data_IF_504905186803
#
_entry.id   IF_504905186803
#
_cell.length_a   1.000
_cell.length_b   1.000
_cell.length_c   1.000
_cell.angle_alpha   90.00
_cell.angle_beta   90.00
_cell.angle_gamma   90.00
#
_symmetry.space_group_name_H-M   'P 1'
#
loop_
_entity.id
_entity.type
_entity.pdbx_description
1 polymer ?
#
# COMPACT_ATOMS: atom_id res chain seq x y z
N UNK A 1 -2.82 -14.09 29.63
CA UNK A 1 -1.82 -13.44 28.12
C UNK A 1 -2.70 -13.52 27.14
N UNK A 2 -3.20 -12.77 26.74
CA UNK A 2 -3.88 -13.57 24.90
C UNK A 2 -2.91 -13.28 24.24
N UNK A 3 -2.98 -13.96 23.42
CA UNK A 3 -1.34 -14.36 22.30
C UNK A 3 -1.57 -13.51 21.32
N UNK A 4 -0.95 -12.36 21.15
CA UNK A 4 -0.80 -11.60 19.50
C UNK A 4 -1.16 -12.32 18.46
N UNK A 5 -1.74 -12.38 17.33
CA UNK A 5 -1.47 -12.79 16.50
C UNK A 5 -0.58 -12.03 15.42
N UNK A 6 0.08 -13.29 14.66
CA UNK A 6 1.39 -12.61 14.40
C UNK A 6 0.75 -12.58 12.96
N UNK A 7 1.36 -11.12 12.25
CA UNK A 7 0.68 -10.53 10.68
C UNK A 7 1.98 -10.65 10.06
N UNK A 8 2.42 -10.85 9.02
CA UNK A 8 3.13 -10.68 7.78
C UNK A 8 2.12 -9.43 6.72
N UNK A 9 3.33 -8.49 6.52
CA UNK A 9 2.65 -7.23 5.23
C UNK A 9 3.90 -7.84 4.11
N UNK A 10 3.58 -8.16 3.14
CA UNK A 10 4.40 -7.76 1.55
C UNK A 10 4.22 -6.82 0.55
N UNK A 11 5.46 -5.91 1.20
CA UNK A 11 5.34 -4.88 0.23
C UNK A 11 5.35 -3.85 1.43
N UNK A 12 6.55 -2.72 1.25
CA UNK A 12 6.13 -1.28 2.61
C UNK A 12 5.71 -0.32 1.46
N UNK A 13 4.53 0.03 0.39
CA UNK A 13 3.96 1.09 -0.33
C UNK A 13 3.38 1.81 0.94
N UNK A 14 2.23 2.75 0.46
CA UNK A 14 1.50 2.97 1.10
C UNK A 14 0.45 2.59 1.38
N UNK A 15 0.46 1.13 0.47
CA UNK A 15 -1.10 0.09 1.10
C UNK A 15 -0.19 -0.84 2.36
N UNK A 16 1.03 -0.98 2.01
CA UNK A 16 1.60 -2.04 3.30
C UNK A 16 1.82 -1.27 4.40
N UNK A 17 2.44 -0.02 4.21
CA UNK A 17 2.57 0.88 5.92
C UNK A 17 1.18 0.87 6.42
N UNK A 18 0.15 1.49 5.85
CA UNK A 18 -1.32 1.87 6.51
C UNK A 18 -1.60 0.11 7.02
N UNK A 19 -1.75 -1.02 6.22
CA UNK A 19 -2.41 -1.87 6.59
C UNK A 19 -1.66 -2.70 8.10
N UNK A 20 -0.10 -2.43 8.01
CA UNK A 20 0.94 -2.99 8.97
C UNK A 20 0.57 -1.95 9.83
N UNK A 21 0.21 -0.70 10.16
CA UNK A 21 0.25 -0.03 11.03
C UNK A 21 -1.15 -0.26 11.69
N UNK A 22 -2.10 -0.25 10.68
CA UNK A 22 -3.32 -0.49 11.43
C UNK A 22 -3.74 -2.05 12.24
N UNK A 23 -2.97 -2.91 11.27
CA UNK A 23 -2.66 -4.26 12.29
C UNK A 23 -2.24 -4.06 13.62
N UNK A 24 -1.32 -3.22 14.20
CA UNK A 24 -0.35 -3.47 15.08
C UNK A 24 -1.18 -2.65 15.85
N UNK A 25 -1.64 -1.27 15.58
CA UNK A 25 -2.76 -0.85 16.55
C UNK A 25 -4.08 -1.85 17.13
N UNK A 26 -4.87 -2.71 16.33
CA UNK A 26 -5.59 -3.59 17.13
C UNK A 26 -4.67 -4.98 17.29
N UNK A 27 -3.17 -5.01 18.33
CA UNK A 27 -2.87 -5.28 18.70
C UNK A 27 -1.98 -6.61 18.10
N UNK A 28 -2.16 -6.77 16.66
CA UNK A 28 -0.80 -7.61 16.33
C UNK A 28 0.18 -7.39 16.29
N UNK A 29 1.33 -8.64 16.29
CA UNK A 29 2.47 -8.43 16.33
C UNK A 29 2.92 -8.43 14.59
N UNK A 30 3.10 -7.62 14.10
CA UNK A 30 3.20 -7.08 12.38
C UNK A 30 4.79 -7.10 12.02
N UNK A 31 5.47 -7.50 10.77
CA UNK A 31 6.15 -7.62 10.22
C UNK A 31 6.62 -7.48 8.52
N UNK A 32 6.87 -6.09 8.33
CA UNK A 32 6.09 -5.54 7.35
C UNK A 32 7.63 -6.10 6.02
N UNK A 33 7.72 -6.95 4.68
CA UNK A 33 8.86 -7.38 4.16
C UNK A 33 8.85 -6.02 3.20
N UNK A 34 9.67 -5.89 2.89
CA UNK A 34 10.37 -4.75 1.96
C UNK A 34 11.41 -4.90 0.94
N UNK A 35 11.20 -5.26 -0.28
CA UNK A 35 12.41 -6.41 -0.90
C UNK A 35 13.29 -4.90 -1.95
N UNK A 36 13.10 -3.75 -1.62
CA UNK A 36 14.01 -2.67 -1.70
C UNK A 36 14.72 -2.43 -0.44
N UNK A 37 15.62 -1.59 -0.41
CA UNK A 37 16.29 -0.47 0.76
C UNK A 37 15.63 0.39 1.60
N UNK A 38 14.77 0.82 0.53
CA UNK A 38 13.78 2.25 0.77
C UNK A 38 12.45 1.40 0.29
N UNK A 39 11.68 2.02 1.61
CA UNK A 39 10.30 2.19 1.88
C UNK A 39 9.66 3.27 0.37
N UNK A 40 8.27 2.92 0.22
CA UNK A 40 7.71 3.93 -0.72
C UNK A 40 7.74 4.45 -1.93
N UNK A 41 8.72 3.72 -2.58
CA UNK A 41 9.33 4.25 -3.77
C UNK A 41 8.61 4.40 -5.17
N UNK A 42 7.68 4.13 -5.22
CA UNK A 42 6.20 4.51 -5.60
C UNK A 42 5.48 5.88 -5.90
N UNK A 43 5.49 5.89 -4.43
CA UNK A 43 4.77 7.28 -3.61
C UNK A 43 5.92 8.45 -4.03
N UNK A 44 7.38 8.34 -4.29
CA UNK A 44 8.19 9.02 -4.34
C UNK A 44 8.37 9.30 -6.05
N UNK A 45 7.77 9.20 -6.65
CA UNK A 45 7.76 9.40 -8.11
C UNK A 45 6.11 9.79 -8.57
N UNK A 46 5.46 9.46 -7.66
CA UNK A 46 3.75 9.88 -7.94
C UNK A 46 4.17 11.31 -7.76
N UNK A 47 3.10 12.68 -8.54
CA UNK A 47 2.67 13.39 -8.35
C UNK A 47 3.97 14.24 -9.20
N UNK A 48 4.74 13.79 -10.20
CA UNK A 48 6.23 14.45 -10.48
C UNK A 48 7.27 14.48 -9.47
N UNK A 49 7.06 13.31 -8.86
CA UNK A 49 7.65 13.63 -6.84
C UNK A 49 7.62 14.54 -6.39
N UNK A 50 5.99 14.92 -6.29
CA UNK A 50 5.61 15.78 -5.42
C UNK A 50 4.62 15.08 -4.11
N UNK A 51 4.02 13.86 -4.58
CA UNK A 51 3.04 12.95 -4.41
C UNK A 51 1.71 13.73 -4.31
N UNK A 52 0.74 13.29 -5.02
CA UNK A 52 -0.42 13.45 -5.03
C UNK A 52 -1.37 12.56 -4.09
N UNK A 53 -1.48 12.77 -2.95
CA UNK A 53 -1.91 12.02 -1.68
C UNK A 53 -3.40 11.66 -1.24
N UNK A 54 -4.13 12.63 -2.18
CA UNK A 54 -5.26 12.64 -1.75
C UNK A 54 -6.28 13.29 -3.40
N UNK A 55 -7.46 13.23 -3.14
CA UNK A 55 -8.25 14.06 -3.91
C UNK A 55 -9.18 14.55 -3.00
N UNK A 56 -9.53 15.73 -2.46
CA UNK A 56 -10.57 16.35 -1.47
C UNK A 56 -11.83 16.51 -2.17
N UNK A 57 -12.41 15.58 -2.24
CA UNK A 57 -13.82 15.21 -2.40
C UNK A 57 -14.59 14.32 -1.81
N UNK A 58 -15.64 14.37 -1.71
CA UNK A 58 -16.64 13.69 -0.75
C UNK A 58 -16.69 12.10 -1.64
N UNK A 59 -17.40 11.19 -0.84
CA UNK A 59 -17.26 9.96 -1.05
C UNK A 59 -17.91 9.45 -2.10
N UNK A 60 -19.41 10.07 -3.10
CA UNK A 60 -20.14 9.87 -3.41
C UNK A 60 -19.51 10.05 -5.04
N UNK A 61 -18.67 11.61 -5.17
CA UNK A 61 -17.59 12.22 -5.76
C UNK A 61 -16.32 11.05 -6.50
N UNK A 62 -16.19 10.40 -4.84
CA UNK A 62 -15.01 9.54 -5.26
C UNK A 62 -15.25 8.57 -6.25
N UNK A 63 -16.35 7.89 -6.07
CA UNK A 63 -17.06 6.37 -6.36
C UNK A 63 -17.57 6.27 -8.00
N UNK A 64 -18.04 7.91 -8.15
CA UNK A 64 -18.55 7.96 -9.07
C UNK A 64 -17.22 8.38 -10.24
N UNK A 65 -16.24 8.64 -10.24
CA UNK A 65 -15.08 9.36 -10.48
C UNK A 65 -13.83 7.65 -11.32
N UNK A 66 -14.46 6.39 -10.46
CA UNK A 66 -13.72 5.50 -10.57
C UNK A 66 -14.82 4.61 -11.90
N UNK A 67 -13.94 4.57 -12.30
CA UNK A 67 -14.95 3.91 -14.34
C UNK A 67 -14.82 2.73 -14.49
N UNK A 68 -14.41 1.57 -13.48
CA UNK A 68 -15.24 0.86 -13.30
C UNK A 68 -15.30 0.13 -12.09
N UNK A 69 -16.13 -0.88 -12.01
CA UNK A 69 -16.21 -1.54 -10.43
C UNK A 69 -16.41 -0.29 -9.55
N UNK A 70 -16.80 0.93 -9.11
CA UNK A 70 -16.28 2.16 -8.77
C UNK A 70 -17.23 1.35 -6.96
N UNK A 71 -18.52 0.85 -7.22
CA UNK A 71 -19.31 0.50 -6.07
C UNK A 71 -18.08 -0.89 -5.25
N UNK A 72 -17.34 -1.32 -5.77
CA UNK A 72 -16.71 -2.29 -5.25
C UNK A 72 -16.00 -2.03 -3.85
N UNK A 73 -15.56 -0.50 -4.10
CA UNK A 73 -15.04 0.10 -3.07
C UNK A 73 -15.46 1.32 -2.17
N UNK A 74 -16.93 1.04 -2.34
CA UNK A 74 -18.14 1.75 -1.33
C UNK A 74 -17.59 1.65 -0.05
N UNK A 75 -17.54 0.50 0.46
CA UNK A 75 -17.59 0.17 1.99
C UNK A 75 -16.14 0.34 2.45
N UNK A 76 -14.86 0.45 1.65
CA UNK A 76 -13.56 0.92 2.02
C UNK A 76 -13.19 2.22 2.19
N UNK A 77 -14.15 3.15 1.14
CA UNK A 77 -13.88 4.30 1.18
C UNK A 77 -14.58 5.46 1.89
N UNK A 78 -15.83 4.74 2.53
CA UNK A 78 -16.51 4.92 3.88
C UNK A 78 -15.98 4.58 4.99
N UNK A 79 -15.36 3.60 4.91
CA UNK A 79 -14.44 3.26 6.49
C UNK A 79 -13.53 3.79 6.89
N UNK A 80 -12.58 4.98 5.17
CA UNK A 80 -11.67 5.77 5.60
C UNK A 80 -12.02 6.33 4.41
N UNK A 81 -11.96 7.96 4.72
CA UNK A 81 -12.96 8.77 3.46
C UNK A 81 -11.38 9.54 3.07
N UNK A 82 -11.52 10.30 2.14
CA UNK A 82 -10.25 11.18 1.45
C UNK A 82 -9.89 12.46 2.27
N UNK A 83 -11.23 12.58 3.13
CA UNK A 83 -11.22 13.81 3.78
C UNK A 83 -10.34 13.13 5.33
N UNK A 84 -10.52 12.05 5.57
CA UNK A 84 -9.82 11.04 7.15
C UNK A 84 -8.29 11.15 6.14
N UNK A 85 -8.11 10.79 5.43
CA UNK A 85 -6.61 10.85 4.63
C UNK A 85 -6.06 12.40 4.43
N UNK A 86 -6.60 13.28 4.45
CA UNK A 86 -5.49 14.61 4.57
C UNK A 86 -5.71 14.68 6.32
N UNK A 87 -7.25 14.22 7.00
CA UNK A 87 -6.35 14.61 8.58
C UNK A 87 -5.36 13.92 9.45
N UNK A 88 -5.50 12.04 8.98
CA UNK A 88 -4.56 11.59 9.14
C UNK A 88 -3.17 12.29 8.37
N UNK A 89 -2.94 12.83 7.60
CA UNK A 89 -1.33 13.52 7.09
C UNK A 89 -1.04 14.69 7.94
N UNK A 90 -2.06 15.34 8.22
CA UNK A 90 -2.30 16.53 9.22
C UNK A 90 -1.93 16.71 10.65
N UNK A 91 -2.54 15.03 10.88
CA UNK A 91 -2.48 15.02 12.22
C UNK A 91 -1.02 13.99 12.85
N UNK A 92 -0.62 13.89 11.75
CA UNK A 92 0.94 13.25 11.67
C UNK A 92 2.01 14.53 11.45
N UNK A 93 1.77 15.53 11.50
CA UNK A 93 2.41 17.13 11.40
C UNK A 93 2.95 16.98 9.65
N UNK A 94 2.05 16.67 8.46
CA UNK A 94 2.72 16.68 7.17
C UNK A 94 1.57 17.73 6.86
N UNK A 95 2.16 18.94 7.07
CA UNK A 95 0.71 20.19 6.15
C UNK A 95 0.47 19.94 4.76
N UNK A 96 -0.71 19.89 4.50
CA UNK A 96 -1.63 20.03 3.08
C UNK A 96 -1.66 20.68 2.58
N UNK A 97 -1.80 20.62 1.37
CA UNK A 97 -2.68 21.79 0.33
C UNK A 97 -3.24 21.44 -0.68
N UNK A 98 -4.79 22.12 -0.88
CA UNK A 98 -5.37 21.57 -2.26
C UNK A 98 -5.15 22.20 -3.27
N UNK A 99 -5.00 21.83 -4.69
CA UNK A 99 -4.41 22.62 -5.78
C UNK A 99 -5.67 22.63 -6.65
N UNK A 100 -5.94 23.10 -7.57
CA UNK A 100 -6.31 23.09 -9.28
C UNK A 100 -6.86 21.46 -9.59
N UNK A 101 -8.42 21.20 -9.31
CA UNK A 101 -8.87 19.72 -9.23
C UNK A 101 -9.23 18.91 -8.17
N UNK A 102 -8.85 19.83 -6.92
CA UNK A 102 -9.00 19.29 -5.47
C UNK A 102 -8.03 18.24 -5.28
N UNK A 103 -6.47 18.32 -6.19
CA UNK A 103 -5.49 17.47 -5.88
C UNK A 103 -5.04 17.73 -4.34
N UNK A 104 -4.97 16.72 -3.86
CA UNK A 104 -4.13 17.36 -2.60
C UNK A 104 -2.47 17.08 -2.51
N UNK A 105 -1.74 18.07 -2.04
CA UNK A 105 -0.13 17.66 -2.15
C UNK A 105 -0.23 17.91 -0.81
N UNK A 106 1.38 17.26 -0.35
CA UNK A 106 2.25 17.77 1.05
C UNK A 106 2.53 19.24 0.47
N UNK A 107 2.60 20.62 1.51
CA UNK A 107 2.70 21.50 1.35
C UNK A 107 4.30 22.32 0.78
N UNK A 108 5.04 21.13 1.12
CA UNK A 108 6.75 20.92 0.97
C UNK A 108 6.68 20.64 -0.42
N UNK A 109 5.67 19.95 -0.96
CA UNK A 109 5.92 19.68 -2.64
C UNK A 109 6.82 18.39 -2.59
N UNK A 110 7.56 17.99 -1.71
CA UNK A 110 8.19 16.56 -1.26
C UNK A 110 7.76 15.80 -1.24
N UNK A 111 7.96 14.74 -1.76
CA UNK A 111 7.03 13.11 -2.19
C UNK A 111 7.71 12.46 -0.62
N UNK A 112 8.66 12.96 -0.83
CA UNK A 112 9.71 12.18 0.74
C UNK A 112 9.38 12.11 2.11
N UNK A 113 8.39 13.59 2.49
CA UNK A 113 7.76 13.90 3.58
C UNK A 113 6.95 12.81 3.60
N UNK A 114 5.85 12.66 2.63
CA UNK A 114 4.89 11.10 2.54
C UNK A 114 5.17 10.00 3.24
N UNK A 115 6.33 9.63 2.50
CA UNK A 115 6.44 8.58 2.86
C UNK A 115 7.64 8.66 4.34
N UNK A 116 8.25 9.32 5.14
CA UNK A 116 9.08 9.08 6.27
C UNK A 116 7.91 9.12 7.33
N UNK A 117 6.68 10.46 6.95
CA UNK A 117 5.49 9.90 7.76
C UNK A 117 5.09 8.78 8.07
N UNK A 118 4.51 8.40 6.74
CA UNK A 118 3.98 7.15 6.83
C UNK A 118 4.89 5.85 7.44
N UNK A 119 6.20 5.70 6.98
CA UNK A 119 7.34 5.04 7.58
C UNK A 119 7.29 5.27 9.00
N UNK A 120 7.62 6.18 9.50
CA UNK A 120 7.54 6.53 10.84
C UNK A 120 6.16 6.03 11.62
N UNK A 121 4.76 6.37 11.28
CA UNK A 121 3.88 5.84 11.65
C UNK A 121 3.49 4.74 12.04
N UNK A 122 4.16 3.97 10.69
CA UNK A 122 4.25 2.31 10.91
C UNK A 122 5.20 1.97 11.79
N UNK A 123 6.55 2.46 12.06
CA UNK A 123 7.15 2.11 13.25
C UNK A 123 6.81 2.35 14.37
N UNK A 124 6.66 3.84 14.68
CA UNK A 124 5.71 4.00 16.17
C UNK A 124 4.38 3.10 17.07
N UNK A 125 3.90 2.91 15.42
CA UNK A 125 2.58 1.86 15.57
C UNK A 125 3.10 0.14 15.87
N UNK A 126 4.49 0.07 16.06
CA UNK A 126 5.15 -1.70 16.26
C UNK A 126 5.40 -2.00 16.00
N UNK A 127 5.48 -2.02 14.39
CA UNK A 127 5.95 -2.39 12.89
C UNK A 127 6.78 -3.03 12.92
N UNK A 128 7.39 -4.26 12.61
CA UNK A 128 8.82 -4.29 12.22
C UNK A 128 9.40 -4.10 10.59
N UNK A 129 9.92 -3.58 9.92
CA UNK A 129 10.12 -3.41 8.40
C UNK A 129 11.69 -4.45 8.60
N UNK A 130 11.49 -4.96 7.63
CA UNK A 130 12.53 -5.58 7.32
C UNK A 130 12.85 -5.94 5.59
N UNK A 131 14.35 -5.75 4.98
CA UNK A 131 14.63 -5.57 3.56
C UNK A 131 14.43 -7.49 3.55
N UNK A 132 13.82 -7.99 3.01
CA UNK A 132 13.95 -9.30 2.25
C UNK A 132 12.84 -9.15 1.14
N UNK A 133 13.20 -10.26 -0.15
CA UNK A 133 12.03 -10.55 -1.12
C UNK A 133 11.43 -11.43 -0.71
N UNK A 134 10.02 -11.67 -0.98
CA UNK A 134 8.83 -12.58 -0.29
C UNK A 134 8.86 -12.97 -2.29
N UNK A 135 8.91 -14.70 -1.95
CA UNK A 135 9.28 -15.77 -3.17
C UNK A 135 7.89 -16.53 -3.42
N UNK A 136 7.50 -16.72 -2.29
CA UNK A 136 6.27 -17.91 -1.72
C UNK A 136 5.40 -17.63 -0.78
N UNK A 137 4.47 -18.20 -0.76
CA UNK A 137 3.68 -18.23 0.41
C UNK A 137 3.63 -19.92 1.24
N UNK A 138 3.45 -19.83 1.93
CA UNK A 138 3.67 -20.86 2.99
C UNK A 138 2.62 -21.77 3.08
N UNK A 139 2.01 -23.28 2.80
CA UNK A 139 0.67 -23.16 2.64
C UNK A 139 0.40 -24.78 3.43
N UNK A 140 -0.41 -25.03 4.05
CA UNK A 140 -0.58 -26.13 4.90
C UNK A 140 -2.25 -26.06 5.40
N UNK A 141 -2.78 -27.47 5.12
CA UNK A 141 -3.90 -27.90 5.20
C UNK A 141 -4.89 -26.26 4.27
N UNK A 142 -4.56 -26.17 3.26
CA UNK A 142 -5.25 -24.63 2.12
C UNK A 142 -5.21 -23.74 3.31
N UNK A 143 -4.67 -23.44 4.38
CA UNK A 143 -4.41 -21.98 4.86
C UNK A 143 -3.19 -21.62 4.63
N UNK A 144 -3.21 -20.23 4.40
CA UNK A 144 -1.48 -19.59 4.54
C UNK A 144 -1.02 -19.25 5.86
N UNK A 145 0.26 -19.93 6.19
CA UNK A 145 0.90 -19.98 7.12
C UNK A 145 1.84 -19.29 7.19
N UNK A 146 2.55 -18.58 6.15
CA UNK A 146 3.70 -18.02 6.77
C UNK A 146 4.34 -17.55 5.04
N UNK A 147 5.26 -16.81 4.65
CA UNK A 147 5.62 -16.33 4.18
C UNK A 147 7.24 -17.35 3.47
N UNK A 148 7.76 -17.37 2.51
CA UNK A 148 9.00 -17.65 2.28
C UNK A 148 10.02 -16.68 1.40
N UNK A 149 10.93 -16.13 1.74
CA UNK A 149 11.73 -14.79 1.12
C UNK A 149 13.23 -15.61 0.91
N UNK A 150 14.03 -14.52 0.02
CA UNK A 150 15.15 -14.85 -0.20
C UNK A 150 16.19 -15.15 0.97
N UNK A 151 16.13 -14.70 2.16
CA UNK A 151 17.06 -14.63 3.01
C UNK A 151 16.43 -15.73 4.33
N UNK A 152 15.06 -15.29 4.75
CA UNK A 152 14.02 -15.76 6.02
C UNK A 152 12.85 -16.45 5.49
N UNK A 153 12.58 -16.94 6.17
CA UNK A 153 11.35 -17.56 6.84
C UNK A 153 10.61 -17.03 7.83
N UNK A 154 9.23 -16.38 7.37
CA UNK A 154 8.53 -15.78 7.85
C UNK A 154 6.64 -16.43 8.43
N UNK A 155 6.44 -17.13 9.78
CA UNK A 155 5.41 -17.66 9.77
C UNK A 155 4.73 -16.68 10.81
N UNK A 156 3.19 -16.59 10.27
CA UNK A 156 2.11 -15.92 10.45
C UNK A 156 0.52 -16.80 10.25
N UNK A 157 0.22 -15.90 11.23
CA UNK A 157 -1.82 -15.99 11.58
C UNK A 157 -2.45 -15.62 9.95
N UNK A 158 -2.05 -14.63 9.80
CA UNK A 158 -2.19 -13.97 8.57
C UNK A 158 -1.14 -13.11 7.77
N UNK A 159 -1.52 -13.19 6.10
CA UNK A 159 -0.90 -12.46 5.22
C UNK A 159 -1.32 -11.84 4.58
N UNK A 160 -0.63 -10.50 4.54
CA UNK A 160 -1.20 -8.99 3.58
C UNK A 160 -0.22 -8.87 2.48
N UNK A 161 -0.98 -8.98 1.02
CA UNK A 161 -0.19 -8.79 0.18
C UNK A 161 -0.38 -7.50 -0.29
N UNK A 162 0.75 -6.63 -0.81
CA UNK A 162 0.85 -5.02 -1.14
C UNK A 162 1.59 -4.86 -1.77
N UNK A 163 2.13 -5.57 -2.52
CA UNK A 163 3.00 -5.70 -3.44
C UNK A 163 2.76 -4.47 -4.84
N UNK A 164 1.43 -3.94 -4.81
CA UNK A 164 1.32 -2.97 -5.76
C UNK A 164 0.79 -3.79 -7.27
N UNK A 165 0.73 -3.17 -8.44
CA UNK A 165 0.58 -3.86 -9.62
C UNK A 165 2.26 -4.17 -10.25
N UNK A 166 1.80 -3.82 -11.65
CA UNK A 166 3.18 -3.83 -13.12
C UNK A 166 3.10 -2.52 -13.16
N UNK A 167 2.88 -1.23 -12.72
CA UNK A 167 3.02 0.04 -13.40
C UNK A 167 4.64 0.66 -13.01
N UNK A 168 5.56 0.96 -12.97
CA UNK A 168 6.56 0.89 -12.69
C UNK A 168 7.14 0.31 -12.28
N UNK A 169 8.07 -0.67 -12.95
CA UNK A 169 8.39 -1.87 -12.50
C UNK A 169 9.86 -1.45 -11.89
N UNK A 170 10.57 -0.67 -12.35
CA UNK A 170 11.64 0.14 -11.45
C UNK A 170 11.66 0.14 -10.16
N UNK A 171 10.28 0.76 -9.74
CA UNK A 171 9.73 0.80 -8.32
C UNK A 171 9.53 -0.30 -7.23
N UNK A 172 9.46 -1.34 -7.83
CA UNK A 172 9.62 -2.83 -7.32
C UNK A 172 8.24 -3.15 -7.13
N UNK A 173 7.06 -2.71 -8.04
CA UNK A 173 5.91 -3.32 -9.00
C UNK A 173 5.89 -4.05 -9.79
N UNK A 174 6.23 -4.90 -10.00
CA UNK A 174 6.67 -6.43 -10.93
C UNK A 174 5.72 -7.32 -10.95
N UNK A 175 4.79 -7.48 -10.23
CA UNK A 175 3.80 -7.91 -10.41
C UNK A 175 3.46 -9.59 -9.49
N UNK A 176 4.32 -9.11 -8.65
CA UNK A 176 4.79 -10.31 -7.76
C UNK A 176 3.44 -11.13 -6.54
N UNK A 177 2.73 -9.89 -5.91
CA UNK A 177 1.58 -9.99 -5.39
C UNK A 177 0.36 -10.62 -6.45
N UNK A 178 0.05 -10.70 -7.68
CA UNK A 178 -0.57 -11.46 -8.52
C UNK A 178 0.19 -13.14 -8.44
N UNK A 179 1.53 -13.14 -8.75
CA UNK A 179 1.87 -14.83 -8.20
C UNK A 179 1.41 -15.23 -6.90
N UNK A 180 1.87 -14.76 -5.71
CA UNK A 180 1.62 -15.05 -4.55
C UNK A 180 -0.23 -15.37 -4.40
N UNK A 181 -0.81 -14.37 -4.68
CA UNK A 181 -2.10 -14.56 -4.55
C UNK A 181 -2.63 -15.90 -5.25
N UNK A 182 -1.99 -16.11 -6.70
CA UNK A 182 -2.36 -17.58 -7.25
C UNK A 182 -1.64 -18.90 -6.61
N UNK A 183 -0.97 -18.69 -5.83
CA UNK A 183 -0.64 -20.20 -4.70
C UNK A 183 -1.77 -19.95 -3.83
N UNK A 184 -2.20 -18.92 -3.48
CA UNK A 184 -3.37 -19.05 -2.37
C UNK A 184 -4.39 -19.34 -2.92
N UNK A 185 -4.53 -19.73 -4.59
CA UNK A 185 -6.04 -20.38 -4.90
C UNK A 185 -6.59 -19.21 -5.73
N UNK A 186 -6.31 -17.97 -5.54
CA UNK A 186 -6.95 -16.56 -6.26
C UNK A 186 -7.13 -16.52 -7.71
N UNK A 187 -8.26 -16.74 -8.28
CA UNK A 187 -8.24 -16.48 -9.74
C UNK A 187 -7.78 -15.13 -10.07
N UNK A 188 -6.85 -14.56 -11.45
CA UNK A 188 -6.39 -13.21 -11.44
C UNK A 188 -6.77 -13.00 -12.54
N UNK A 189 -7.80 -11.89 -12.70
CA UNK A 189 -8.00 -11.14 -14.03
C UNK A 189 -7.06 -10.72 -14.71
N UNK A 190 -7.34 -10.88 -15.89
CA UNK A 190 -5.76 -10.38 -17.23
C UNK A 190 -6.02 -9.05 -17.00
N UNK A 191 -4.62 -8.60 -16.66
CA UNK A 191 -4.29 -6.92 -16.43
C UNK A 191 -4.43 -6.46 -18.07
N UNK A 192 -5.13 -5.47 -18.26
CA UNK A 192 -4.83 -4.30 -18.93
C UNK A 192 -4.55 -2.89 -18.45
N UNK A 193 -3.89 -2.43 -19.66
CA UNK A 193 -3.19 -0.71 -19.42
C UNK A 193 -4.30 0.15 -19.68
N UNK A 194 -4.23 1.09 -18.32
CA UNK A 194 -5.71 1.75 -18.09
C UNK A 194 -4.90 3.44 -18.63
N UNK A 195 -4.35 3.75 -18.14
CA UNK A 195 -3.44 4.76 -18.45
C UNK A 195 -1.81 4.39 -19.15
N UNK A 196 -2.06 5.08 -20.54
CA UNK A 196 -0.43 5.10 -21.06
C UNK A 196 0.33 7.08 -21.61
N UNK A 197 1.58 6.69 -21.44
CA UNK A 197 1.72 7.97 -21.85
C UNK A 197 1.30 7.95 -23.92
N UNK A 198 0.96 8.81 -24.33
CA UNK A 198 0.73 8.99 -25.95
C UNK A 198 2.41 9.97 -26.17
N UNK A 199 3.00 9.28 -27.28
CA UNK A 199 4.14 9.28 -28.18
C UNK A 199 3.52 10.02 -29.24
N UNK A 200 3.46 11.49 -29.78
CA UNK A 200 3.07 11.96 -31.13
C UNK A 200 4.06 11.25 -32.28
N UNK A 201 2.64 10.49 -32.98
CA UNK A 201 3.99 10.11 -33.93
C UNK A 201 4.94 11.15 -34.83
N UNK A 202 5.45 10.80 -35.10
CA UNK A 202 6.78 11.91 -36.31
C UNK A 202 5.79 12.30 -37.65
#
# INVERSE_FOLDING_TARGET
MMISKKVVVIGAGAAGLMAGATAALYGASVTIIEKNKRVGRKIMITGKGRCNLANNCDVQTFINNVPVNGRFLYSAINAFTPEDTIEFFESKGLKTKTERGNRVFPASDKSVDVVDTMHDYAVESGCKIVCDTANALILEDGAVIGVKCEENTYYADSVIICCGGKSYPLTGSTGDGYTLAKQAGHTIVPLKPTLVPFTPGD
#
